data_IF_823969524805
#
_entry.id   IF_823969524805
#
_cell.length_a   1.000
_cell.length_b   1.000
_cell.length_c   1.000
_cell.angle_alpha   90.00
_cell.angle_beta   90.00
_cell.angle_gamma   90.00
#
_symmetry.space_group_name_H-M   'P 1'
#
loop_
_entity.id
_entity.type
_entity.pdbx_description
1 polymer ?
#
# COMPACT_ATOMS: atom_id res chain seq x y z
N UNK A 1 1.95 -15.45 10.22
CA UNK A 1 0.89 -15.45 10.38
C UNK A 1 0.28 -13.50 9.42
N UNK A 2 -0.31 -13.90 8.43
CA UNK A 2 -0.29 -12.97 7.29
C UNK A 2 -0.82 -11.52 7.16
N UNK A 3 0.50 -10.71 6.90
CA UNK A 3 -0.18 -8.95 7.05
C UNK A 3 -0.43 -8.58 5.85
N UNK A 4 -2.53 -8.75 5.70
CA UNK A 4 -2.82 -8.24 5.10
C UNK A 4 -2.79 -6.11 4.99
N UNK A 5 -2.19 -5.98 3.77
CA UNK A 5 -2.35 -4.41 3.57
C UNK A 5 -3.20 -4.62 2.30
N UNK A 6 -4.15 -3.70 2.43
CA UNK A 6 -5.55 -3.22 0.83
C UNK A 6 -4.71 -2.02 0.33
N UNK A 7 -5.14 -2.42 -0.68
CA UNK A 7 -4.71 -1.81 -1.85
C UNK A 7 -6.36 -1.92 -3.27
N UNK A 8 -7.18 -0.66 -3.07
CA UNK A 8 -7.38 -0.64 -5.09
C UNK A 8 -8.40 0.74 -4.99
N UNK A 9 -8.09 1.44 -6.04
CA UNK A 9 -9.04 2.35 -6.22
C UNK A 9 -8.37 4.17 -5.82
N UNK A 10 -8.06 4.66 -6.75
CA UNK A 10 -7.85 6.23 -7.08
C UNK A 10 -8.38 7.28 -5.83
N UNK A 11 -9.27 7.11 -4.86
CA UNK A 11 -9.12 7.46 -3.72
C UNK A 11 -8.14 7.72 -2.74
N UNK A 12 -7.44 5.98 -2.86
CA UNK A 12 -6.25 5.63 -2.10
C UNK A 12 -4.74 6.65 -2.15
N UNK A 13 -4.89 7.12 -3.33
CA UNK A 13 -3.09 8.05 -3.40
C UNK A 13 -3.05 8.99 -2.42
N UNK A 14 -3.77 9.94 -2.28
CA UNK A 14 -3.80 10.75 -0.87
C UNK A 14 -3.36 9.89 0.80
N UNK A 15 -3.91 8.24 0.72
CA UNK A 15 -3.62 7.68 2.04
C UNK A 15 -2.87 6.84 2.12
N UNK A 16 -2.11 6.15 0.67
CA UNK A 16 -0.91 5.61 0.23
C UNK A 16 -0.12 6.35 0.81
N UNK A 17 0.13 7.42 0.50
CA UNK A 17 1.43 8.81 0.35
C UNK A 17 1.71 8.51 2.12
N UNK A 18 0.86 8.49 2.87
CA UNK A 18 1.02 8.16 4.64
C UNK A 18 1.68 6.87 4.67
N UNK A 19 0.96 6.15 4.20
CA UNK A 19 1.55 4.54 4.35
C UNK A 19 3.20 4.60 3.61
N UNK A 20 3.32 4.94 2.87
CA UNK A 20 4.83 4.99 2.80
C UNK A 20 5.91 5.68 3.92
N UNK A 21 5.25 6.22 4.93
CA UNK A 21 6.22 6.93 5.98
C UNK A 21 6.55 5.04 6.74
N UNK A 22 5.11 4.48 6.69
CA UNK A 22 5.12 3.40 8.65
C UNK A 22 6.28 1.85 8.19
N UNK A 23 7.37 2.25 7.34
CA UNK A 23 7.55 0.96 7.43
C UNK A 23 8.53 0.48 5.94
N UNK A 24 9.93 0.52 6.66
CA UNK A 24 11.17 0.03 6.48
C UNK A 24 12.54 0.87 6.74
N UNK A 25 12.75 1.66 7.62
CA UNK A 25 13.98 2.34 7.72
C UNK A 25 14.91 0.82 8.71
N UNK A 26 15.90 0.15 8.37
CA UNK A 26 16.82 -0.99 8.44
C UNK A 26 17.71 -0.43 9.30
N UNK A 27 17.84 -0.55 10.63
CA UNK A 27 18.79 0.32 11.64
C UNK A 27 20.16 0.01 11.11
N UNK A 28 20.72 1.49 11.18
CA UNK A 28 22.35 1.39 11.00
C UNK A 28 23.19 0.64 12.27
N UNK A 29 24.49 0.45 11.84
CA UNK A 29 24.88 -0.73 12.85
C UNK A 29 25.41 -0.10 14.05
N UNK A 30 25.70 -0.68 15.17
CA UNK A 30 25.95 -0.52 16.90
C UNK A 30 27.83 -0.14 16.16
N UNK A 31 28.05 1.44 16.66
CA UNK A 31 29.45 1.67 17.12
C UNK A 31 29.78 1.28 18.27
N UNK A 32 30.93 0.26 18.72
CA UNK A 32 30.99 0.25 19.99
C UNK A 32 31.87 1.13 20.89
N UNK A 33 31.54 1.71 21.84
CA UNK A 33 32.64 2.77 22.78
C UNK A 33 34.05 2.12 22.68
N UNK A 34 34.41 3.60 22.35
CA UNK A 34 36.25 3.53 23.03
C UNK A 34 36.21 4.14 24.42
N UNK A 35 37.23 2.87 25.07
CA UNK A 35 37.95 2.56 26.22
C UNK A 35 38.65 3.44 26.46
N UNK A 36 38.85 4.73 26.70
CA UNK A 36 40.14 5.40 27.81
C UNK A 36 40.76 4.92 29.31
N UNK A 37 41.98 4.41 29.12
CA UNK A 37 42.48 4.42 30.24
C UNK A 37 42.20 4.70 31.23
N UNK A 38 42.73 4.43 32.45
CA UNK A 38 42.91 5.29 34.02
C UNK A 38 44.42 5.94 33.93
N UNK A 39 44.62 6.30 35.19
CA UNK A 39 45.25 6.55 36.48
C UNK A 39 45.39 7.80 37.10
N UNK A 40 45.26 7.73 38.47
CA UNK A 40 44.98 7.17 39.76
C UNK A 40 44.44 8.16 40.61
N UNK A 41 43.68 7.49 41.61
CA UNK A 41 43.18 8.02 43.17
C UNK A 41 44.14 9.26 44.00
N UNK A 42 42.75 9.65 44.49
CA UNK A 42 43.31 10.18 45.90
C UNK A 42 41.50 10.23 46.64
N UNK A 43 41.99 9.80 48.19
CA UNK A 43 41.10 9.32 49.09
C UNK A 43 40.26 10.15 49.89
N UNK A 44 39.07 9.86 50.18
CA UNK A 44 38.36 10.32 51.60
C UNK A 44 37.16 11.93 51.45
N UNK A 45 36.45 12.07 51.61
CA UNK A 45 35.46 11.18 52.75
C UNK A 45 33.95 11.78 52.48
N UNK A 46 33.10 10.70 53.43
CA UNK A 46 31.70 11.41 54.11
C UNK A 46 30.55 11.33 53.17
N UNK A 47 29.46 10.73 52.74
CA UNK A 47 28.42 11.19 53.81
C UNK A 47 27.34 11.73 52.70
N UNK A 48 26.11 11.49 52.06
CA UNK A 48 24.86 11.18 51.89
C UNK A 48 24.55 10.51 51.02
N UNK A 49 23.20 10.27 51.61
CA UNK A 49 21.90 8.94 51.20
C UNK A 49 21.65 9.33 49.42
N UNK A 50 21.06 8.42 48.73
CA UNK A 50 21.15 8.09 47.41
C UNK A 50 19.34 8.84 47.21
N UNK A 51 19.51 9.65 46.68
CA UNK A 51 18.56 10.60 46.33
C UNK A 51 18.22 9.96 44.31
N UNK A 52 17.41 9.49 44.29
CA UNK A 52 16.52 8.81 43.34
C UNK A 52 16.76 9.87 42.08
N UNK A 53 17.29 9.95 41.77
CA UNK A 53 17.52 11.25 40.45
C UNK A 53 16.57 11.16 38.82
N UNK A 54 15.16 10.92 39.09
CA UNK A 54 14.37 10.76 38.32
C UNK A 54 14.62 11.59 37.13
N UNK A 55 15.37 11.52 35.78
CA UNK A 55 15.60 11.85 34.66
C UNK A 55 14.38 12.44 34.55
N UNK A 56 13.26 13.38 34.25
CA UNK A 56 12.26 13.71 33.36
C UNK A 56 12.71 14.70 32.08
N UNK A 57 12.64 13.99 31.44
CA UNK A 57 12.93 14.82 30.25
C UNK A 57 11.80 15.79 30.01
N UNK A 58 12.25 17.07 29.79
CA UNK A 58 11.14 18.52 29.54
C UNK A 58 10.20 17.84 28.67
N UNK A 59 8.77 17.53 28.80
CA UNK A 59 7.68 17.03 27.76
C UNK A 59 7.55 18.59 27.36
N UNK A 60 8.51 18.81 25.84
CA UNK A 60 8.01 19.82 25.63
C UNK A 60 6.70 20.00 25.33
N UNK A 61 6.30 21.59 25.14
CA UNK A 61 5.06 22.30 24.62
C UNK A 61 5.25 22.08 22.97
N UNK A 62 4.19 21.18 22.18
CA UNK A 62 4.05 20.80 21.13
C UNK A 62 3.68 22.46 20.46
N UNK A 63 5.09 22.67 19.68
CA UNK A 63 4.32 24.02 19.28
C UNK A 63 3.33 23.52 17.64
N UNK A 64 2.46 24.96 17.58
CA UNK A 64 1.46 24.83 16.57
C UNK A 64 1.63 24.31 15.15
N UNK A 65 2.66 24.81 14.64
CA UNK A 65 3.97 24.50 13.62
C UNK A 65 4.85 23.59 13.73
N UNK A 66 4.57 22.29 14.51
CA UNK A 66 5.66 21.08 14.33
C UNK A 66 4.85 20.07 13.94
N UNK A 67 5.75 19.26 13.11
CA UNK A 67 5.43 18.12 12.82
C UNK A 67 4.33 16.57 13.02
N UNK A 68 4.35 16.75 14.59
CA UNK A 68 3.45 16.45 15.55
C UNK A 68 1.96 17.12 15.48
N UNK A 69 1.99 18.01 15.65
CA UNK A 69 0.70 18.84 15.16
C UNK A 69 0.13 18.48 13.79
N UNK A 70 0.98 18.73 13.16
CA UNK A 70 0.09 18.30 11.27
C UNK A 70 0.02 17.00 11.26
N UNK A 71 0.20 15.63 11.86
CA UNK A 71 0.41 14.72 11.50
C UNK A 71 -0.87 14.28 12.41
N UNK A 72 -1.37 14.66 13.67
CA UNK A 72 -2.47 14.93 14.35
C UNK A 72 -3.61 15.07 13.98
N UNK A 73 -3.57 16.15 13.74
CA UNK A 73 -4.50 16.57 12.59
C UNK A 73 -4.86 16.11 11.17
N UNK A 74 -3.86 15.39 10.69
CA UNK A 74 -4.58 14.48 9.55
C UNK A 74 -4.91 13.32 10.10
N UNK A 75 -4.18 12.75 10.69
CA UNK A 75 -4.50 11.52 11.12
C UNK A 75 -6.49 11.71 11.91
N UNK A 76 -6.71 12.58 12.48
CA UNK A 76 -7.55 13.05 12.63
C UNK A 76 -8.65 13.42 11.67
N UNK A 77 -8.41 13.84 10.59
CA UNK A 77 -9.62 13.96 9.15
C UNK A 77 -9.62 12.61 8.81
N UNK A 78 -8.84 11.97 8.69
CA UNK A 78 -9.23 10.39 8.28
C UNK A 78 -9.86 9.71 9.63
N UNK A 79 -9.52 10.10 10.94
CA UNK A 79 -10.63 9.09 11.39
C UNK A 79 -11.86 10.06 11.39
N UNK A 80 -12.26 10.70 11.13
CA UNK A 80 -13.60 11.66 10.65
C UNK A 80 -13.93 11.26 9.16
N UNK A 81 -13.35 10.61 8.49
CA UNK A 81 -13.21 10.79 7.06
C UNK A 81 -13.29 11.32 6.44
N UNK A 82 -12.71 12.36 6.82
CA UNK A 82 -12.36 13.86 5.37
C UNK A 82 -11.38 13.90 5.03
N UNK A 83 -11.33 13.03 4.06
CA UNK A 83 -10.06 12.55 3.07
C UNK A 83 -9.47 14.02 2.60
N UNK A 84 -10.84 14.98 2.20
CA UNK A 84 -9.84 16.17 1.49
C UNK A 84 -9.61 16.81 2.27
N UNK A 85 -9.91 16.70 3.50
CA UNK A 85 -9.03 17.54 4.64
C UNK A 85 -7.79 17.21 4.87
N UNK A 86 -7.65 15.58 4.57
CA UNK A 86 -6.31 14.54 5.44
C UNK A 86 -5.65 14.94 4.16
N UNK A 87 -5.68 15.32 3.03
CA UNK A 87 -5.63 15.52 1.59
C UNK A 87 -4.45 16.68 1.32
N UNK A 88 -5.30 17.79 2.41
CA UNK A 88 -4.30 18.93 2.80
C UNK A 88 -2.94 18.80 3.87
N UNK A 89 -2.90 17.90 3.88
CA UNK A 89 -1.29 17.65 4.11
C UNK A 89 -0.12 17.44 3.50
N UNK A 90 -0.73 17.39 1.95
CA UNK A 90 0.14 17.63 1.01
C UNK A 90 0.39 19.47 0.63
N UNK A 91 1.63 19.32 0.13
CA UNK A 91 1.77 20.71 -0.77
C UNK A 91 1.17 21.58 -1.57
N UNK A 92 1.28 22.99 -2.00
CA UNK A 92 0.36 22.99 -3.28
C UNK A 92 0.68 22.30 -4.88
N UNK A 93 2.02 21.85 -4.46
CA UNK A 93 2.85 21.89 -5.87
C UNK A 93 2.52 20.21 -5.73
N UNK A 94 2.79 19.36 -4.60
CA UNK A 94 2.15 18.20 -4.96
C UNK A 94 0.76 17.78 -5.24
N UNK A 95 0.09 18.59 -4.52
CA UNK A 95 -1.59 18.62 -4.88
C UNK A 95 -1.27 18.53 -6.68
N UNK A 96 -1.05 19.71 -7.54
CA UNK A 96 -0.72 19.88 -8.79
C UNK A 96 -0.22 18.85 -9.61
N UNK A 97 0.65 18.24 -8.85
CA UNK A 97 1.09 16.91 -9.97
C UNK A 97 0.43 16.23 -9.69
N UNK A 98 -0.73 15.61 -8.59
CA UNK A 98 -1.84 14.71 -8.83
C UNK A 98 -2.97 15.32 -9.53
N UNK A 99 -3.22 16.03 -9.45
CA UNK A 99 -4.31 17.16 -10.55
C UNK A 99 -4.11 17.03 -11.80
N UNK A 100 -2.29 17.05 -12.44
CA UNK A 100 -1.98 17.23 -13.58
C UNK A 100 -2.22 15.53 -13.81
N UNK A 101 -1.91 14.47 -13.06
CA UNK A 101 -2.08 13.00 -13.26
C UNK A 101 -3.22 12.84 -13.61
N UNK A 102 -4.63 13.35 -12.64
CA UNK A 102 -6.25 12.94 -12.97
C UNK A 102 -6.26 13.36 -14.46
N UNK A 103 -5.90 14.74 -14.76
CA UNK A 103 -6.23 15.19 -15.95
C UNK A 103 -5.68 14.23 -17.15
N UNK A 104 -4.08 13.81 -17.19
CA UNK A 104 -3.57 13.32 -18.01
C UNK A 104 -4.41 11.90 -18.22
N UNK A 105 -4.92 11.38 -17.17
CA UNK A 105 -5.74 9.69 -17.56
C UNK A 105 -6.64 10.22 -17.75
N UNK A 106 -7.79 10.97 -17.25
CA UNK A 106 -9.21 11.82 -18.39
C UNK A 106 -8.74 12.16 -19.65
N UNK A 107 -7.93 12.72 -20.24
CA UNK A 107 -7.35 12.70 -21.67
C UNK A 107 -6.78 11.67 -22.55
N UNK A 108 -5.82 10.32 -21.50
CA UNK A 108 -5.74 9.07 -22.59
C UNK A 108 -6.96 8.05 -22.43
N UNK A 109 -7.60 7.95 -21.45
CA UNK A 109 -8.64 6.88 -21.42
C UNK A 109 -9.45 6.93 -22.72
N UNK A 110 -10.08 5.96 -23.24
CA UNK A 110 -11.13 5.76 -24.08
C UNK A 110 -12.79 6.12 -23.79
N UNK A 111 -13.18 7.01 -24.11
CA UNK A 111 -14.42 7.63 -23.90
C UNK A 111 -15.50 6.48 -24.23
N UNK A 112 -15.30 5.66 -25.28
CA UNK A 112 -16.61 4.64 -25.17
C UNK A 112 -16.19 3.61 -24.28
N UNK A 113 -15.36 3.11 -23.93
CA UNK A 113 -15.08 1.87 -22.47
C UNK A 113 -15.68 3.08 -21.50
N UNK A 114 -15.14 4.21 -21.28
CA UNK A 114 -15.33 4.85 -19.84
C UNK A 114 -17.10 4.71 -19.29
N UNK A 115 -17.63 5.70 -20.58
CA UNK A 115 -18.75 5.86 -20.87
C UNK A 115 -19.56 4.66 -20.41
N UNK A 116 -19.16 3.34 -21.09
CA UNK A 116 -20.28 1.94 -21.17
C UNK A 116 -19.53 1.51 -19.57
N UNK A 117 -18.74 1.95 -19.42
CA UNK A 117 -18.44 1.36 -17.97
C UNK A 117 -19.28 2.08 -16.52
N UNK A 118 -19.69 3.25 -16.77
CA UNK A 118 -20.40 4.21 -16.06
C UNK A 118 -21.49 4.00 -16.22
N UNK A 119 -22.30 4.01 -17.30
CA UNK A 119 -23.67 3.20 -17.76
C UNK A 119 -23.78 1.91 -17.11
N UNK A 120 -22.86 1.03 -17.06
CA UNK A 120 -22.94 -0.50 -16.90
C UNK A 120 -23.51 -0.35 -14.82
N UNK A 121 -22.67 0.82 -14.45
CA UNK A 121 -22.80 0.99 -13.04
C UNK A 121 -24.13 1.33 -12.41
N UNK A 122 -24.24 2.54 -13.46
CA UNK A 122 -25.78 2.93 -13.09
C UNK A 122 -26.98 2.13 -12.93
N UNK A 123 -26.77 1.03 -14.36
CA UNK A 123 -27.81 -0.17 -14.45
C UNK A 123 -27.10 -1.05 -13.34
N UNK A 124 -26.46 -0.81 -12.75
CA UNK A 124 -26.18 -1.98 -11.10
C UNK A 124 -27.33 -1.29 -10.15
N UNK A 125 -27.06 -0.08 -10.14
CA UNK A 125 -27.74 1.15 -8.50
C UNK A 125 -29.01 0.64 -9.35
N UNK A 126 -29.19 0.72 -10.27
CA UNK A 126 -30.75 0.70 -10.69
C UNK A 126 -31.24 -0.57 -10.62
N UNK A 127 -30.80 -1.80 -10.27
CA UNK A 127 -31.02 -2.71 -9.89
C UNK A 127 -30.93 -3.32 -8.74
N UNK A 128 -29.63 -3.13 -7.96
CA UNK A 128 -30.08 -2.89 -6.42
C UNK A 128 -31.40 -2.19 -5.59
N UNK A 129 -31.29 -1.01 -6.34
CA UNK A 129 -32.63 -0.45 -5.87
C UNK A 129 -33.88 -1.50 -6.10
N UNK A 130 -34.08 -1.65 -7.47
CA UNK A 130 -35.54 -2.14 -8.38
C UNK A 130 -35.93 -3.78 -7.43
N UNK A 131 -34.41 -4.12 -7.60
CA UNK A 131 -34.66 -5.42 -7.04
C UNK A 131 -34.48 -5.87 -5.68
N UNK A 132 -33.89 -5.04 -4.58
CA UNK A 132 -33.60 -4.97 -3.23
C UNK A 132 -34.40 -5.97 -2.49
N UNK A 133 -36.33 -6.15 -2.67
CA UNK A 133 -36.22 -7.97 -1.98
C UNK A 133 -36.33 -8.96 -2.81
N UNK A 134 -35.94 -9.14 -3.76
CA UNK A 134 -35.51 -10.24 -4.64
C UNK A 134 -34.26 -10.72 -4.24
N UNK A 135 -33.27 -9.26 -3.80
CA UNK A 135 -31.76 -9.97 -3.71
C UNK A 135 -31.69 -9.93 -2.24
N UNK A 136 -32.42 -9.38 -1.01
CA UNK A 136 -32.24 -10.03 0.28
C UNK A 136 -32.86 -11.33 0.65
N UNK A 137 -33.47 -11.67 -0.21
CA UNK A 137 -34.35 -12.96 0.01
C UNK A 137 -33.73 -14.17 -0.77
N UNK A 138 -32.42 -13.76 -1.70
CA UNK A 138 -31.56 -14.82 -1.78
C UNK A 138 -31.00 -15.66 -1.02
N UNK A 139 -31.08 -17.06 -1.70
CA UNK A 139 -30.45 -17.92 -0.30
C UNK A 139 -29.12 -18.11 0.28
N UNK A 140 -28.30 -17.29 -0.53
CA UNK A 140 -26.42 -16.34 -0.31
C UNK A 140 -27.00 -15.63 0.81
N UNK A 141 -28.37 -14.88 1.19
CA UNK A 141 -28.50 -13.93 2.21
C UNK A 141 -29.18 -14.48 3.18
N UNK A 142 -30.30 -14.86 2.84
CA UNK A 142 -31.27 -15.44 3.57
C UNK A 142 -30.66 -16.11 5.17
N UNK A 143 -30.78 -15.57 6.50
CA UNK A 143 -31.08 -16.41 7.68
C UNK A 143 -29.68 -16.49 7.81
N UNK A 144 -28.49 -15.53 7.56
CA UNK A 144 -27.20 -15.35 7.73
C UNK A 144 -26.70 -13.82 8.58
N UNK A 145 -26.59 -14.22 9.87
CA UNK A 145 -26.35 -13.42 10.64
C UNK A 145 -25.71 -12.53 10.00
N UNK A 146 -24.25 -12.69 9.56
CA UNK A 146 -23.59 -11.59 8.88
C UNK A 146 -23.86 -10.63 8.01
N UNK A 147 -25.47 -10.79 7.38
CA UNK A 147 -25.63 -9.82 6.25
C UNK A 147 -26.57 -9.23 6.94
N UNK A 148 -26.75 -9.29 7.83
CA UNK A 148 -27.61 -8.58 9.12
C UNK A 148 -27.92 -6.78 9.11
N UNK A 149 -26.30 -6.58 8.91
CA UNK A 149 -25.89 -5.06 8.77
C UNK A 149 -26.15 -4.43 7.48
N UNK A 150 -26.12 -5.17 6.50
CA UNK A 150 -26.12 -4.77 4.79
C UNK A 150 -27.57 -5.12 4.97
N UNK A 151 -28.40 -5.57 5.77
CA UNK A 151 -29.77 -5.48 5.34
C UNK A 151 -30.50 -4.36 5.83
N UNK A 152 -30.09 -3.91 7.20
CA UNK A 152 -30.31 -2.87 7.56
C UNK A 152 -29.82 -1.34 7.15
N UNK A 153 -28.88 -1.34 6.29
CA UNK A 153 -27.76 -0.08 5.62
C UNK A 153 -28.03 -0.67 4.43
N UNK A 154 -28.83 -0.85 3.58
CA UNK A 154 -29.10 -1.51 2.22
C UNK A 154 -29.29 0.16 1.40
N UNK A 155 -30.12 0.42 1.52
CA UNK A 155 -30.25 1.91 1.31
C UNK A 155 -29.27 2.80 0.76
N UNK A 156 -28.79 3.06 1.66
CA UNK A 156 -27.52 3.75 2.57
C UNK A 156 -26.83 3.31 1.23
N UNK A 157 -26.34 2.36 1.40
CA UNK A 157 -24.82 1.64 0.81
C UNK A 157 -25.51 1.94 -0.87
N UNK A 158 -26.49 1.48 -0.68
CA UNK A 158 -26.93 2.18 -2.91
C UNK A 158 -26.72 3.32 -3.16
N UNK A 159 -27.06 4.38 -1.96
CA UNK A 159 -27.43 5.81 -2.54
C UNK A 159 -26.15 6.00 -2.63
N UNK A 160 -24.87 5.80 -1.38
CA UNK A 160 -23.52 6.06 -1.80
C UNK A 160 -22.79 5.39 -3.44
N UNK A 161 -23.43 4.33 -3.58
CA UNK A 161 -22.68 3.76 -4.98
C UNK A 161 -23.59 5.30 -6.08
N UNK A 162 -24.45 5.33 -6.05
CA UNK A 162 -25.37 6.04 -6.67
C UNK A 162 -24.45 7.45 -6.68
N UNK A 163 -24.22 8.17 -5.51
CA UNK A 163 -23.37 9.29 -5.70
C UNK A 163 -22.22 8.80 -6.19
N UNK A 164 -21.37 8.21 -6.31
CA UNK A 164 -19.70 7.90 -6.63
C UNK A 164 -20.36 7.52 -8.43
N UNK A 165 -21.42 7.07 -8.81
CA UNK A 165 -21.29 6.58 -10.00
C UNK A 165 -22.33 7.91 -11.24
N UNK A 166 -22.79 9.03 -10.18
CA UNK A 166 -23.57 10.12 -10.77
C UNK A 166 -22.52 10.89 -10.43
N UNK A 167 -21.26 11.03 -10.06
CA UNK A 167 -20.01 12.45 -9.47
C UNK A 167 -19.84 12.98 -10.57
N UNK A 168 -18.63 13.85 -10.64
CA UNK A 168 -17.95 14.27 -11.78
C UNK A 168 -16.65 12.99 -12.22
N UNK A 169 -16.93 12.09 -11.66
CA UNK A 169 -15.43 11.08 -11.72
C UNK A 169 -16.45 9.98 -12.96
N UNK A 170 -17.57 9.94 -13.04
CA UNK A 170 -17.86 9.51 -14.32
C UNK A 170 -17.72 9.79 -15.59
N UNK A 171 -17.64 11.41 -15.64
CA UNK A 171 -16.91 12.20 -16.77
C UNK A 171 -16.33 12.47 -17.21
N UNK A 172 -15.13 11.84 -18.27
CA UNK A 172 -14.02 12.14 -18.62
C UNK A 172 -13.91 14.09 -18.53
N UNK A 173 -14.80 14.48 -19.21
CA UNK A 173 -14.27 15.88 -19.50
C UNK A 173 -14.66 16.57 -18.13
N UNK A 174 -15.52 15.99 -17.39
CA UNK A 174 -15.48 16.72 -15.89
C UNK A 174 -14.01 16.60 -14.73
N UNK A 175 -13.61 15.23 -15.17
CA UNK A 175 -12.39 14.47 -14.89
C UNK A 175 -11.08 15.61 -15.06
N UNK A 176 -11.05 16.02 -16.62
CA UNK A 176 -9.83 16.56 -17.35
C UNK A 176 -9.68 18.29 -16.59
N UNK A 177 -11.10 18.11 -15.58
CA UNK A 177 -11.20 19.79 -14.80
C UNK A 177 -10.96 19.42 -13.26
N UNK A 178 -11.14 18.39 -12.96
CA UNK A 178 -11.43 18.23 -11.48
C UNK A 178 -9.93 18.08 -10.83
N UNK A 179 -9.95 18.86 -9.47
CA UNK A 179 -8.77 18.41 -7.95
C UNK A 179 -9.03 17.00 -8.00
N UNK A 180 -8.01 16.70 -7.69
CA UNK A 180 -8.22 15.11 -7.17
C UNK A 180 -8.66 15.20 -5.28
N UNK A 181 -8.62 16.68 -4.31
CA UNK A 181 -9.08 16.81 -3.44
C UNK A 181 -10.53 16.74 -4.22
N UNK A 182 -11.35 17.18 -5.11
CA UNK A 182 -12.49 17.43 -5.19
C UNK A 182 -13.19 15.93 -5.68
N UNK A 183 -12.60 15.03 -6.07
CA UNK A 183 -12.94 13.71 -6.15
C UNK A 183 -12.87 13.30 -5.03
N UNK A 184 -12.12 13.32 -3.66
CA UNK A 184 -12.36 12.50 -2.24
C UNK A 184 -13.68 13.18 -2.12
N UNK A 185 -15.01 12.48 -1.36
CA UNK A 185 -15.43 12.87 -1.06
C UNK A 185 -15.16 13.10 0.54
N UNK A 186 -15.85 14.43 0.77
CA UNK A 186 -15.92 15.21 2.09
C UNK A 186 -16.75 14.17 3.05
N UNK A 187 -18.19 13.62 2.83
CA UNK A 187 -18.07 12.45 3.47
C UNK A 187 -17.97 11.12 2.99
N UNK A 188 -16.39 10.76 3.31
CA UNK A 188 -15.46 9.77 3.23
C UNK A 188 -16.18 8.92 4.11
N UNK A 189 -15.70 9.25 5.15
CA UNK A 189 -16.39 8.30 6.35
C UNK A 189 -17.31 8.27 6.59
N UNK A 190 -18.53 8.50 5.95
CA UNK A 190 -19.58 7.71 5.65
C UNK A 190 -19.55 6.93 4.66
N UNK A 191 -18.67 6.60 3.89
CA UNK A 191 -18.73 5.91 2.82
C UNK A 191 -17.79 4.96 3.22
N UNK A 192 -16.85 4.71 3.82
CA UNK A 192 -16.09 4.04 4.91
C UNK A 192 -16.80 3.20 5.61
N UNK A 193 -17.58 3.84 6.63
CA UNK A 193 -18.45 3.38 7.84
C UNK A 193 -19.75 2.39 6.99
N UNK A 194 -20.30 3.07 5.96
CA UNK A 194 -21.83 2.19 5.03
C UNK A 194 -20.80 1.24 4.62
N UNK A 195 -19.80 1.01 3.94
CA UNK A 195 -18.33 0.25 3.28
C UNK A 195 -18.63 -1.03 4.48
N UNK A 196 -18.41 -0.83 5.93
CA UNK A 196 -17.90 -1.89 7.07
C UNK A 196 -19.62 -2.20 7.14
N UNK A 197 -20.78 -1.38 7.66
CA UNK A 197 -21.89 -1.51 7.87
C UNK A 197 -22.57 -3.30 6.50
N UNK A 198 -21.98 -2.69 5.24
CA UNK A 198 -22.52 -3.46 4.55
C UNK A 198 -21.56 -4.99 4.44
N UNK A 199 -20.65 -5.05 5.28
CA UNK A 199 -19.65 -6.37 5.90
C UNK A 199 -18.61 -6.49 4.16
N UNK A 200 -18.34 -4.94 3.93
CA UNK A 200 -16.99 -5.32 2.93
C UNK A 200 -15.60 -5.15 3.64
N UNK A 201 -15.40 -5.01 5.09
CA UNK A 201 -14.78 -4.48 5.76
C UNK A 201 -13.77 -3.63 5.81
N UNK A 202 -14.11 -2.36 4.59
CA UNK A 202 -13.05 -1.45 4.51
C UNK A 202 -13.11 -0.77 5.10
N UNK A 203 -14.17 -0.27 6.03
CA UNK A 203 -13.56 0.90 6.63
C UNK A 203 -13.25 0.81 8.17
N UNK A 204 -13.85 -0.17 8.91
CA UNK A 204 -13.24 -1.07 10.21
C UNK A 204 -11.77 -1.65 9.99
N UNK A 205 -11.48 -1.79 8.89
CA UNK A 205 -10.04 -2.09 9.19
C UNK A 205 -9.27 -0.71 8.91
N UNK A 206 -9.87 0.02 7.88
CA UNK A 206 -9.33 1.64 8.46
C UNK A 206 -9.68 2.03 9.63
N UNK A 207 -10.61 2.22 9.87
CA UNK A 207 -10.96 2.82 11.68
C UNK A 207 -9.99 1.91 12.65
N UNK A 208 -9.91 0.42 12.67
CA UNK A 208 -9.15 -0.23 13.20
C UNK A 208 -7.87 -0.23 13.09
N UNK A 209 -7.19 0.31 11.94
CA UNK A 209 -5.63 0.66 11.39
C UNK A 209 -5.15 1.83 12.30
N UNK A 210 -5.87 2.75 12.17
CA UNK A 210 -5.96 4.05 12.52
C UNK A 210 -6.35 4.92 13.91
N UNK A 211 -6.86 3.61 14.53
CA UNK A 211 -7.27 3.75 15.58
C UNK A 211 -5.90 3.44 16.91
N UNK A 212 -6.02 4.76 17.61
CA UNK A 212 -5.37 4.36 19.00
C UNK A 212 -4.09 4.46 18.05
N UNK A 213 -3.79 4.67 17.42
CA UNK A 213 -1.94 4.87 16.97
C UNK A 213 -1.76 6.22 17.73
N UNK A 214 -0.43 6.30 18.62
CA UNK A 214 0.43 6.71 19.41
C UNK A 214 1.35 7.68 18.68
N UNK A 215 1.40 8.50 18.43
CA UNK A 215 2.41 9.55 17.73
C UNK A 215 3.20 10.57 18.65
N UNK A 216 4.47 9.99 19.22
CA UNK A 216 5.29 11.06 19.83
C UNK A 216 5.99 11.84 19.02
N UNK A 217 7.02 12.68 19.29
CA UNK A 217 8.19 13.65 18.70
C UNK A 217 9.35 12.99 19.82
N UNK A 218 10.42 12.44 19.02
CA UNK A 218 11.30 11.70 19.51
C UNK A 218 12.29 12.94 19.49
N UNK A 219 12.31 13.50 18.21
CA UNK A 219 12.95 14.58 18.28
C UNK A 219 12.68 16.10 17.41
N UNK A 220 13.32 17.14 17.83
CA UNK A 220 12.82 18.05 16.98
C UNK A 220 14.27 19.40 16.58
N UNK A 221 14.67 19.30 15.66
CA UNK A 221 15.96 20.09 15.38
C UNK A 221 15.35 21.18 14.01
N UNK A 222 15.41 22.31 14.49
CA UNK A 222 14.80 23.41 13.05
C UNK A 222 13.52 22.88 12.25
N UNK A 223 14.36 22.34 11.05
CA UNK A 223 13.23 22.00 9.79
C UNK A 223 13.14 20.74 9.67
N UNK A 224 13.37 19.99 10.70
CA UNK A 224 13.62 17.96 10.83
C UNK A 224 13.53 17.67 11.88
N UNK A 225 12.07 16.77 12.17
CA UNK A 225 11.35 16.40 13.74
C UNK A 225 11.47 14.80 13.32
N UNK A 226 11.77 13.80 14.45
CA UNK A 226 11.45 12.47 14.64
C UNK A 226 10.22 12.46 15.22
N UNK A 227 9.41 11.33 14.44
CA UNK A 227 8.49 11.20 15.22
C UNK A 227 8.28 9.38 15.53
N UNK A 228 7.79 9.17 16.81
CA UNK A 228 7.28 7.39 16.51
C UNK A 228 6.09 7.54 16.76
N UNK A 229 5.84 6.36 15.87
CA UNK A 229 4.50 6.07 15.71
C UNK A 229 4.36 4.20 16.27
N UNK A 230 3.42 3.99 16.89
CA UNK A 230 2.74 3.12 17.30
C UNK A 230 1.51 2.82 17.53
N UNK A 231 1.09 1.99 16.62
CA UNK A 231 -0.71 1.11 16.70
C UNK A 231 -0.57 0.72 17.55
N UNK A 232 -1.89 -0.39 18.09
CA UNK A 232 -2.28 -0.87 18.91
C UNK A 232 -1.72 -2.05 18.88
N UNK A 233 -1.61 -3.05 17.87
CA UNK A 233 -1.25 -4.22 17.69
C UNK A 233 0.87 -4.63 17.07
N UNK A 234 1.15 -2.84 17.42
CA UNK A 234 2.64 -3.05 16.93
C UNK A 234 3.74 -3.02 18.07
N UNK A 235 4.32 -4.29 18.30
CA UNK A 235 5.15 -4.79 19.24
C UNK A 235 6.34 -3.67 19.59
N UNK A 236 6.50 -2.52 18.97
CA UNK A 236 7.79 -1.83 18.72
C UNK A 236 7.36 -0.64 17.99
N UNK A 237 7.66 0.77 18.70
CA UNK A 237 7.26 1.86 18.07
C UNK A 237 8.43 1.89 16.43
N UNK A 238 7.93 2.71 15.78
CA UNK A 238 8.70 2.77 14.48
C UNK A 238 8.43 4.55 14.36
N UNK A 239 9.92 4.73 13.73
CA UNK A 239 10.31 6.16 13.91
C UNK A 239 10.36 6.94 12.39
N UNK A 240 9.66 8.02 12.12
CA UNK A 240 9.81 8.27 11.16
C UNK A 240 10.82 10.07 11.16
N UNK A 241 11.75 10.19 10.07
CA UNK A 241 12.19 11.53 9.93
C UNK A 241 11.39 12.40 8.60
N UNK A 242 10.73 13.42 9.60
CA UNK A 242 9.88 14.52 9.08
C UNK A 242 10.94 15.53 8.64
N UNK A 243 10.52 16.20 7.64
CA UNK A 243 11.14 17.49 7.13
C UNK A 243 9.83 18.58 6.48
N UNK A 244 10.37 19.69 6.51
CA UNK A 244 9.38 21.01 6.12
C UNK A 244 9.75 21.17 4.85
N UNK A 245 8.78 21.06 3.81
CA UNK A 245 9.19 21.43 2.47
C UNK A 245 7.70 22.08 1.92
N UNK A 246 8.03 22.67 1.25
CA UNK A 246 6.82 24.24 0.78
C UNK A 246 6.00 24.45 2.38
N UNK A 247 6.33 24.83 3.49
CA UNK A 247 5.67 25.05 4.38
C UNK A 247 4.90 23.82 5.12
N UNK A 248 4.79 22.90 4.57
CA UNK A 248 3.82 21.74 5.13
C UNK A 248 5.46 20.50 5.50
N UNK A 249 4.66 20.25 6.27
CA UNK A 249 5.75 18.83 7.20
C UNK A 249 5.31 17.25 6.87
N UNK A 250 5.93 17.00 6.17
CA UNK A 250 6.24 15.59 5.09
C UNK A 250 7.34 14.38 5.47
N UNK A 251 7.44 13.16 5.63
CA UNK A 251 7.96 11.94 5.63
C UNK A 251 8.97 12.46 4.66
N UNK A 252 10.67 12.53 5.05
CA UNK A 252 11.86 12.96 4.50
C UNK A 252 11.92 11.88 3.30
N UNK A 253 11.43 10.38 3.60
CA UNK A 253 11.12 9.34 2.09
C UNK A 253 10.47 10.23 1.18
N UNK A 254 8.93 10.20 1.48
CA UNK A 254 8.36 10.78 0.59
C UNK A 254 8.76 12.27 -0.33
N UNK A 255 9.58 13.02 0.36
CA UNK A 255 9.93 14.38 -0.10
C UNK A 255 11.34 13.55 -1.30
N UNK A 256 12.10 12.81 -0.54
CA UNK A 256 13.06 12.14 -1.65
C UNK A 256 12.81 11.45 -2.81
N UNK A 257 11.43 11.05 -2.79
CA UNK A 257 10.62 10.19 -4.42
C UNK A 257 9.67 10.81 -4.74
N UNK A 258 8.90 11.37 -4.09
CA UNK A 258 8.00 12.22 -5.28
C UNK A 258 8.10 12.31 -6.22
N UNK A 259 9.51 13.12 -6.58
CA UNK A 259 9.40 12.99 -8.15
C UNK A 259 9.52 11.95 -8.97
N UNK A 260 10.45 11.34 -8.78
CA UNK A 260 10.46 9.40 -9.33
C UNK A 260 9.14 8.58 -9.72
N UNK A 261 8.19 8.94 -8.09
CA UNK A 261 6.58 8.64 -8.27
C UNK A 261 5.81 9.21 -9.78
N UNK A 262 5.80 10.59 -9.71
CA UNK A 262 5.57 11.33 -10.47
C UNK A 262 5.60 11.22 -11.92
N UNK A 263 6.66 10.59 -12.06
CA UNK A 263 7.21 10.39 -13.74
C UNK A 263 6.86 9.03 -13.47
N UNK A 264 7.19 8.52 -12.69
CA UNK A 264 6.69 6.77 -12.94
C UNK A 264 4.92 6.54 -13.30
N UNK A 265 4.27 7.61 -13.02
CA UNK A 265 2.84 7.47 -12.95
C UNK A 265 2.55 7.79 -14.49
N UNK A 266 3.11 8.99 -15.10
CA UNK A 266 3.10 9.86 -16.16
C UNK A 266 3.75 8.85 -17.31
N UNK A 267 4.94 7.70 -16.84
CA UNK A 267 4.91 6.83 -17.56
C UNK A 267 4.31 5.86 -18.40
N UNK A 268 3.59 5.74 -16.88
CA UNK A 268 2.51 4.43 -16.80
C UNK A 268 1.49 4.84 -17.70
N UNK A 269 0.62 5.99 -17.29
CA UNK A 269 0.02 6.85 -17.97
C UNK A 269 -0.03 6.81 -19.65
N UNK A 270 1.48 7.34 -20.11
CA UNK A 270 1.33 6.93 -21.27
C UNK A 270 1.18 5.87 -22.53
N UNK A 271 1.43 4.68 -21.41
CA UNK A 271 0.94 3.54 -21.57
C UNK A 271 -0.09 3.27 -22.30
N UNK A 272 -0.95 3.91 -21.18
CA UNK A 272 -2.35 3.09 -20.96
C UNK A 272 -3.34 3.22 -22.32
N UNK A 273 -3.04 4.53 -23.14
CA UNK A 273 -3.79 4.13 -24.48
C UNK A 273 -3.69 2.84 -25.54
N UNK A 274 -2.59 2.30 -25.35
CA UNK A 274 -2.30 1.37 -26.05
C UNK A 274 -2.99 -0.30 -25.87
N UNK A 275 -2.42 0.00 -24.05
CA UNK A 275 -3.14 -1.46 -22.88
C UNK A 275 -4.72 -0.98 -23.33
N UNK A 276 -5.48 -0.24 -23.12
CA UNK A 276 -6.96 0.08 -23.82
C UNK A 276 -7.30 -0.58 -24.91
N UNK A 277 -6.58 -0.08 -25.49
CA UNK A 277 -6.87 -0.70 -27.44
C UNK A 277 -6.29 -1.88 -27.59
N UNK A 278 -5.57 -2.68 -26.70
CA UNK A 278 -5.83 -4.07 -26.97
C UNK A 278 -6.71 -4.52 -26.10
N UNK A 279 -7.33 -4.30 -24.60
CA UNK A 279 -8.10 -4.72 -23.77
C UNK A 279 -9.38 -4.31 -24.29
N UNK A 280 -10.22 -3.58 -25.42
CA UNK A 280 -11.49 -2.85 -25.74
C UNK A 280 -12.04 -3.44 -25.93
N UNK A 281 -12.08 -4.55 -27.12
CA UNK A 281 -12.54 -5.05 -27.13
C UNK A 281 -13.28 -6.40 -26.74
N UNK A 282 -12.68 -6.91 -25.60
CA UNK A 282 -13.03 -7.58 -24.30
C UNK A 282 -13.33 -7.08 -23.21
N UNK A 283 -13.11 -5.69 -23.07
CA UNK A 283 -14.16 -5.05 -22.31
C UNK A 283 -15.67 -4.50 -22.88
N UNK A 284 -15.38 -4.28 -23.81
CA UNK A 284 -16.87 -3.49 -24.41
C UNK A 284 -17.98 -4.89 -24.42
N UNK A 285 -17.30 -6.40 -24.35
CA UNK A 285 -18.34 -7.15 -24.55
C UNK A 285 -18.32 -7.98 -23.33
N UNK A 286 -17.17 -7.54 -22.72
CA UNK A 286 -17.17 -8.37 -21.13
C UNK A 286 -19.01 -7.34 -20.62
N UNK A 287 -18.78 -6.03 -20.77
CA UNK A 287 -19.65 -4.97 -20.54
C UNK A 287 -21.46 -5.11 -21.18
N UNK A 288 -21.13 -5.59 -22.10
CA UNK A 288 -22.31 -5.79 -22.94
C UNK A 288 -23.23 -7.14 -22.42
N UNK A 289 -22.54 -8.12 -21.67
CA UNK A 289 -22.57 -9.39 -21.27
C UNK A 289 -23.71 -8.94 -19.79
N UNK A 290 -22.88 -8.62 -19.49
CA UNK A 290 -23.29 -7.45 -17.78
C UNK A 290 -24.04 -6.85 -17.61
N UNK A 291 -24.83 -5.87 -18.95
CA UNK A 291 -25.65 -5.45 -19.54
C UNK A 291 -27.13 -6.31 -19.40
N UNK A 292 -26.67 -7.19 -20.63
CA UNK A 292 -27.88 -8.35 -20.73
C UNK A 292 -28.19 -8.99 -19.69
N UNK A 293 -27.27 -9.20 -18.52
CA UNK A 293 -27.85 -9.62 -17.56
C UNK A 293 -28.60 -8.70 -16.26
N UNK A 294 -28.32 -7.51 -16.25
CA UNK A 294 -28.75 -6.74 -15.49
C UNK A 294 -29.86 -5.96 -16.08
N UNK A 295 -29.95 -6.19 -17.36
CA UNK A 295 -31.38 -6.03 -17.92
C UNK A 295 -32.38 -7.19 -17.67
N UNK A 296 -32.28 -8.58 -17.56
CA UNK A 296 -32.74 -9.80 -17.19
C UNK A 296 -33.20 -9.23 -15.57
N UNK A 297 -32.65 -9.11 -15.09
CA UNK A 297 -32.54 -8.88 -13.41
C UNK A 297 -33.82 -7.75 -12.91
N UNK A 298 -33.26 -7.09 -13.63
CA UNK A 298 -34.78 -5.68 -14.11
C UNK A 298 -35.58 -5.74 -14.29
N UNK A 299 -35.37 -6.76 -15.52
CA UNK A 299 -37.24 -7.26 -16.02
C UNK A 299 -37.81 -8.72 -15.39
N UNK A 300 -37.04 -9.09 -14.49
CA UNK A 300 -37.82 -10.55 -13.52
C UNK A 300 -39.21 -9.63 -12.61
N UNK A 301 -40.04 -10.93 -12.81
CA UNK A 301 -41.60 -10.04 -12.45
C UNK A 301 -41.18 -10.83 -10.71
N UNK A 302 -41.17 -11.74 -10.57
CA UNK A 302 -40.93 -12.60 -9.29
C UNK A 302 -39.63 -12.99 -8.85
N UNK A 303 -39.60 -13.42 -7.52
CA UNK A 303 -38.18 -14.16 -7.41
C UNK A 303 -37.58 -15.17 -8.17
N UNK A 304 -38.16 -16.03 -8.20
CA UNK A 304 -37.80 -17.48 -9.31
C UNK A 304 -37.21 -16.87 -10.20
N UNK A 305 -37.70 -15.85 -11.79
CA UNK A 305 -37.15 -15.46 -12.47
C UNK A 305 -36.14 -14.79 -12.08
N UNK A 306 -35.88 -14.26 -10.81
CA UNK A 306 -34.77 -13.31 -10.41
C UNK A 306 -33.32 -14.34 -10.27
N UNK A 307 -33.58 -15.31 -9.43
CA UNK A 307 -32.90 -16.70 -8.92
C UNK A 307 -32.48 -17.24 -10.00
N UNK A 308 -32.95 -17.85 -10.84
CA UNK A 308 -32.85 -17.61 -12.26
C UNK A 308 -31.54 -17.15 -13.01
N UNK A 309 -32.14 -16.20 -12.85
CA UNK A 309 -31.03 -15.12 -13.88
C UNK A 309 -30.17 -14.76 -13.11
N UNK A 310 -29.92 -14.33 -11.58
CA UNK A 310 -28.12 -13.96 -10.91
C UNK A 310 -27.72 -15.52 -10.35
N UNK A 311 -28.10 -16.14 -10.97
CA UNK A 311 -27.44 -17.82 -10.05
C UNK A 311 -26.08 -18.13 -11.18
N UNK A 312 -26.13 -17.64 -12.20
CA UNK A 312 -24.83 -17.98 -13.07
C UNK A 312 -24.02 -16.60 -12.66
N UNK A 313 -24.27 -15.69 -12.40
CA UNK A 313 -23.51 -14.34 -11.86
C UNK A 313 -22.94 -14.28 -10.45
N UNK A 314 -23.71 -14.79 -9.78
CA UNK A 314 -23.11 -15.15 -8.25
C UNK A 314 -22.04 -16.49 -8.04
N UNK A 315 -22.24 -17.27 -9.19
CA UNK A 315 -21.36 -18.66 -9.53
C UNK A 315 -19.71 -17.96 -9.89
N UNK A 316 -20.21 -17.19 -11.33
CA UNK A 316 -19.43 -16.59 -11.73
C UNK A 316 -18.29 -15.71 -10.48
N UNK A 317 -19.11 -14.61 -9.88
CA UNK A 317 -18.43 -13.88 -8.86
C UNK A 317 -17.54 -14.69 -7.98
N UNK A 318 -18.10 -15.73 -7.30
CA UNK A 318 -17.28 -16.59 -6.56
C UNK A 318 -16.46 -17.35 -6.56
N UNK A 319 -15.93 -17.59 -8.21
CA UNK A 319 -14.94 -18.38 -9.02
C UNK A 319 -13.84 -17.37 -9.19
N UNK A 320 -14.30 -15.80 -9.42
CA UNK A 320 -13.75 -14.52 -10.01
C UNK A 320 -13.01 -14.03 -8.24
N UNK A 321 -13.66 -14.45 -7.09
CA UNK A 321 -13.29 -13.74 -6.01
C UNK A 321 -12.23 -13.94 -5.19
N UNK A 322 -11.71 -15.21 -4.82
CA UNK A 322 -10.09 -15.41 -4.78
C UNK A 322 -9.31 -14.64 -5.52
N UNK A 323 -9.08 -14.68 -6.93
CA UNK A 323 -8.74 -14.07 -8.47
C UNK A 323 -7.96 -12.70 -7.65
N UNK A 324 -9.46 -11.83 -7.38
CA UNK A 324 -9.66 -10.30 -7.50
C UNK A 324 -9.15 -10.23 -6.59
N UNK A 325 -9.26 -10.85 -4.92
CA UNK A 325 -8.54 -11.24 -3.60
C UNK A 325 -6.84 -10.92 -3.81
N UNK A 326 -6.59 -12.00 -5.04
CA UNK A 326 -5.18 -11.88 -4.92
C UNK A 326 -4.33 -10.73 -5.88
N UNK A 327 -5.18 -10.38 -6.78
CA UNK A 327 -5.02 -9.08 -7.35
C UNK A 327 -4.96 -7.82 -6.69
N UNK A 328 -5.73 -7.91 -5.56
CA UNK A 328 -5.84 -6.41 -5.06
C UNK A 328 -4.43 -6.92 -3.70
N UNK A 329 -4.28 -7.93 -3.53
CA UNK A 329 -3.07 -8.06 -2.32
C UNK A 329 -1.44 -8.13 -3.22
N UNK A 330 -1.96 -8.30 -4.71
CA UNK A 330 -0.46 -8.08 -5.05
C UNK A 330 -0.90 -6.49 -6.04
N UNK A 331 -1.30 -5.59 -5.90
CA UNK A 331 -1.33 -4.31 -6.21
C UNK A 331 -1.20 -3.46 -4.68
N UNK A 332 -1.84 -4.23 -3.58
CA UNK A 332 -1.20 -3.63 -2.95
C UNK A 332 -0.17 -3.40 -1.70
N UNK A 333 0.67 -4.87 -2.54
CA UNK A 333 2.06 -4.77 -1.95
C UNK A 333 2.70 -3.72 -2.14
N UNK A 334 2.55 -2.90 -3.62
CA UNK A 334 3.57 -2.24 -4.33
C UNK A 334 4.80 -2.95 -5.31
N UNK A 335 4.30 -4.30 -5.07
CA UNK A 335 5.43 -5.46 -5.20
C UNK A 335 4.76 -5.79 -7.24
N UNK A 336 4.91 -4.87 -8.21
CA UNK A 336 5.56 -5.89 -9.62
C UNK A 336 6.79 -6.60 -9.18
N UNK A 337 7.03 -7.16 -8.71
CA UNK A 337 8.45 -8.17 -8.11
C UNK A 337 8.08 -9.39 -7.85
N UNK A 338 8.61 -9.83 -9.25
CA UNK A 338 9.08 -11.53 -8.80
C UNK A 338 9.50 -11.77 -7.70
N UNK A 339 9.33 -13.06 -6.84
CA UNK A 339 9.23 -13.35 -5.72
C UNK A 339 11.06 -13.13 -5.17
N UNK A 340 11.74 -12.60 -4.20
CA UNK A 340 12.98 -12.54 -3.99
C UNK A 340 14.20 -13.25 -3.93
N UNK A 341 14.46 -13.67 -4.75
CA UNK A 341 15.69 -14.72 -4.43
C UNK A 341 16.28 -14.64 -4.26
N UNK A 342 16.65 -15.76 -3.03
CA UNK A 342 17.73 -15.73 -1.81
C UNK A 342 19.05 -16.39 -1.90
N UNK A 343 19.97 -16.15 -2.19
CA UNK A 343 21.31 -16.65 -2.63
C UNK A 343 21.98 -17.48 -0.70
N UNK A 344 22.38 -18.31 -0.94
CA UNK A 344 22.87 -19.33 0.51
C UNK A 344 24.40 -19.73 0.08
N UNK A 345 25.00 -19.21 0.45
CA UNK A 345 26.62 -19.33 0.25
C UNK A 345 26.88 -20.02 1.88
N UNK A 346 27.43 -21.92 1.81
CA UNK A 346 27.56 -22.32 2.95
C UNK A 346 28.56 -22.37 3.77
N UNK A 347 29.88 -20.78 3.07
CA UNK A 347 30.32 -20.25 4.21
C UNK A 347 30.14 -18.84 4.04
N UNK A 348 31.37 -18.66 5.32
CA UNK A 348 31.43 -17.11 5.28
C UNK A 348 32.43 -16.42 4.45
N UNK A 349 31.74 -15.04 3.40
CA UNK A 349 32.38 -14.74 2.53
C UNK A 349 33.38 -13.36 3.26
N UNK A 350 34.76 -13.27 2.97
CA UNK A 350 35.42 -12.29 3.33
C UNK A 350 34.97 -10.90 2.53
N UNK A 351 35.12 -9.30 3.36
CA UNK A 351 34.73 -8.98 2.82
C UNK A 351 35.11 -8.59 1.17
N UNK A 352 36.88 -8.62 1.13
CA UNK A 352 37.35 -9.05 -0.49
C UNK A 352 36.38 -9.66 -1.25
N UNK A 353 35.72 -11.14 -0.93
CA UNK A 353 35.12 -11.59 -1.53
C UNK A 353 33.30 -11.34 -1.68
N UNK A 354 32.88 -10.98 -0.74
CA UNK A 354 31.66 -9.84 -1.08
C UNK A 354 32.00 -8.75 -1.97
N UNK A 355 32.69 -8.00 -1.97
CA UNK A 355 32.74 -7.21 -3.17
C UNK A 355 33.02 -7.82 -4.49
N UNK A 356 34.19 -8.54 -5.03
CA UNK A 356 34.01 -9.37 -5.93
C UNK A 356 32.55 -9.86 -6.67
N UNK A 357 31.90 -10.58 -5.19
CA UNK A 357 30.43 -11.16 -6.00
C UNK A 357 29.64 -10.05 -6.31
N UNK A 358 29.74 -8.76 -5.70
CA UNK A 358 28.77 -7.82 -5.94
C UNK A 358 29.34 -7.29 -7.54
N UNK A 359 30.60 -7.07 -8.14
CA UNK A 359 31.10 -6.79 -9.16
C UNK A 359 31.13 -8.16 -10.38
N UNK A 360 30.84 -8.73 -9.81
CA UNK A 360 30.82 -10.36 -10.99
C UNK A 360 29.60 -10.84 -11.30
N UNK A 361 28.52 -10.53 -10.48
CA UNK A 361 27.47 -11.10 -9.89
C UNK A 361 26.55 -9.97 -10.22
N UNK A 362 26.05 -9.18 -9.44
CA UNK A 362 25.10 -8.39 -9.13
C UNK A 362 25.18 -7.19 -9.95
N UNK A 363 26.40 -6.69 -10.07
CA UNK A 363 26.30 -5.20 -11.42
C UNK A 363 25.86 -5.82 -13.13
N UNK A 364 26.34 -6.83 -13.34
CA UNK A 364 25.70 -7.24 -14.73
C UNK A 364 24.39 -7.31 -14.22
N UNK A 365 23.92 -7.61 -13.48
CA UNK A 365 22.16 -7.62 -13.28
C UNK A 365 21.71 -6.80 -13.18
N UNK A 366 22.10 -5.55 -13.41
CA UNK A 366 21.92 -3.77 -13.32
C UNK A 366 21.44 -3.71 -11.93
N UNK A 367 21.71 -4.61 -10.38
CA UNK A 367 21.25 -4.65 -9.44
C UNK A 367 21.89 -3.55 -8.56
N UNK A 368 21.20 -2.69 -7.81
CA UNK A 368 21.90 -1.31 -7.09
C UNK A 368 22.22 -1.66 -5.62
N UNK A 369 22.77 -0.79 -5.08
CA UNK A 369 22.66 -0.99 -3.50
C UNK A 369 21.45 -1.31 -2.76
N UNK A 370 20.34 -0.69 -3.21
CA UNK A 370 19.04 -1.39 -2.48
C UNK A 370 18.14 -2.70 -3.35
N UNK A 371 18.79 -3.24 -4.56
CA UNK A 371 18.21 -4.40 -4.56
C UNK A 371 18.88 -5.14 -4.57
N UNK A 372 19.83 -5.66 -2.91
CA UNK A 372 19.97 -6.48 -2.61
C UNK A 372 20.45 -6.11 -0.89
N UNK A 373 20.39 -7.54 -0.49
CA UNK A 373 21.00 -7.50 0.96
C UNK A 373 21.86 -8.60 1.60
N UNK A 374 23.43 -8.48 1.82
CA UNK A 374 24.25 -8.85 1.67
C UNK A 374 25.04 -9.24 3.31
N UNK A 375 24.40 -10.50 4.02
CA UNK A 375 24.85 -11.14 5.47
C UNK A 375 25.80 -11.95 5.68
N UNK A 376 27.04 -11.67 6.04
CA UNK A 376 28.01 -12.59 6.19
C UNK A 376 27.96 -12.83 7.92
N UNK A 377 27.37 -13.57 8.27
CA UNK A 377 27.00 -14.12 9.70
C UNK A 377 26.86 -15.82 9.91
N UNK A 378 27.51 -16.17 11.36
CA UNK A 378 26.98 -17.48 12.04
C UNK A 378 28.01 -18.77 10.72
N UNK A 379 29.32 -18.16 9.95
CA UNK A 379 29.99 -19.23 9.07
C UNK A 379 29.01 -19.55 7.94
N UNK A 380 28.01 -18.54 7.48
CA UNK A 380 27.71 -18.61 6.18
C UNK A 380 27.44 -17.22 5.36
N UNK A 381 26.80 -16.77 4.37
CA UNK A 381 26.61 -15.78 3.67
C UNK A 381 25.68 -15.79 2.68
N UNK A 382 24.49 -14.98 3.11
CA UNK A 382 23.17 -14.96 2.88
C UNK A 382 23.00 -13.45 1.56
N UNK A 383 22.97 -13.91 0.89
CA UNK A 383 22.46 -12.49 -0.26
C UNK A 383 21.22 -12.44 -0.69
N UNK A 384 20.24 -11.32 -0.59
CA UNK A 384 18.89 -11.47 -0.56
C UNK A 384 18.91 -10.30 -1.97
N UNK A 385 18.35 -10.87 -2.89
CA UNK A 385 18.08 -10.00 -3.93
C UNK A 385 16.73 -9.93 -4.27
N UNK A 386 16.03 -8.60 -4.40
CA UNK A 386 14.58 -8.18 -4.31
C UNK A 386 14.59 -7.87 -5.45
N UNK A 387 14.89 -7.89 -6.86
CA UNK A 387 14.73 -7.76 -8.47
C UNK A 387 15.73 -9.01 -8.80
N UNK A 388 14.68 -10.32 -9.56
CA UNK A 388 15.79 -10.96 -10.72
C UNK A 388 14.78 -11.04 -11.84
N UNK A 389 15.22 -10.29 -12.66
CA UNK A 389 14.15 -11.11 -14.20
C UNK A 389 14.86 -12.30 -14.95
N UNK A 390 16.08 -12.78 -14.56
CA UNK A 390 16.01 -14.27 -14.74
C UNK A 390 17.04 -15.05 -13.69
N UNK A 391 16.95 -15.91 -13.60
CA UNK A 391 17.14 -17.03 -12.47
C UNK A 391 17.91 -17.34 -12.79
N UNK A 392 17.87 -18.04 -14.37
CA UNK A 392 18.93 -19.02 -15.27
C UNK A 392 20.29 -18.28 -15.31
N UNK A 393 19.88 -16.80 -15.23
CA UNK A 393 21.26 -16.23 -15.78
C UNK A 393 22.04 -15.78 -14.10
N UNK A 394 21.42 -16.06 -13.47
CA UNK A 394 21.76 -15.54 -11.98
C UNK A 394 22.38 -17.04 -11.58
N UNK A 395 22.24 -18.11 -12.13
CA UNK A 395 22.52 -19.29 -11.45
C UNK A 395 24.11 -19.71 -11.94
N UNK A 396 24.14 -18.76 -13.58
CA UNK A 396 25.11 -19.37 -14.43
C UNK A 396 26.14 -18.62 -14.01
N UNK A 397 26.13 -17.06 -13.77
CA UNK A 397 26.60 -16.19 -13.33
C UNK A 397 27.54 -16.30 -12.13
N UNK A 398 26.78 -16.93 -10.75
CA UNK A 398 27.18 -17.89 -9.24
C UNK A 398 27.85 -18.77 -9.68
N UNK A 399 27.64 -19.54 -10.60
CA UNK A 399 28.70 -21.43 -10.87
C UNK A 399 29.68 -20.73 -11.63
N UNK A 400 29.83 -19.79 -12.29
CA UNK A 400 31.23 -19.06 -12.84
C UNK A 400 31.87 -18.56 -11.80
N UNK A 401 31.57 -17.51 -10.77
CA UNK A 401 31.95 -16.91 -10.28
C UNK A 401 32.71 -17.49 -9.22
N UNK A 402 32.47 -18.73 -7.98
CA UNK A 402 32.47 -19.91 -7.76
C UNK A 402 33.46 -20.77 -8.17
N UNK A 403 33.40 -21.03 -9.81
CA UNK A 403 34.26 -21.64 -9.99
C UNK A 403 33.73 -23.15 -10.15
N UNK A 404 32.44 -23.27 -10.19
CA UNK A 404 31.05 -24.71 -9.84
C UNK A 404 30.86 -25.15 -11.19
N UNK A 405 30.95 -26.52 -10.85
CA UNK A 405 30.56 -26.64 -12.28
C UNK A 405 28.89 -26.22 -12.34
N UNK A 406 27.94 -26.33 -13.58
CA UNK A 406 26.76 -25.88 -13.83
C UNK A 406 25.54 -26.12 -13.07
N UNK A 407 25.60 -27.07 -12.37
CA UNK A 407 24.82 -28.11 -10.93
C UNK A 407 25.20 -27.66 -9.42
N UNK A 408 26.52 -27.19 -9.35
CA UNK A 408 26.98 -26.93 -8.46
C UNK A 408 26.08 -25.51 -7.66
N UNK A 409 25.11 -24.78 -8.00
CA UNK A 409 24.25 -24.10 -7.48
C UNK A 409 22.99 -24.27 -7.82
N UNK A 410 22.31 -25.22 -6.85
CA UNK A 410 20.99 -25.60 -6.70
C UNK A 410 19.72 -24.56 -6.18
N UNK A 411 18.43 -24.30 -7.30
CA UNK A 411 17.33 -23.67 -7.30
C UNK A 411 16.25 -24.12 -6.52
N UNK A 412 15.73 -23.75 -5.42
CA UNK A 412 14.57 -24.28 -4.97
C UNK A 412 13.52 -23.43 -5.16
N UNK A 413 12.63 -24.39 -6.15
CA UNK A 413 11.35 -23.30 -6.80
C UNK A 413 10.25 -22.88 -5.42
N UNK A 414 10.35 -23.62 -4.51
CA UNK A 414 9.00 -23.64 -3.24
C UNK A 414 9.75 -22.55 -2.74
N UNK A 415 11.09 -21.94 -2.46
CA UNK A 415 11.61 -21.38 -1.60
C UNK A 415 11.86 -19.98 -2.22
N UNK A 416 12.26 -20.07 -3.48
CA UNK A 416 13.12 -19.28 -3.98
C UNK A 416 14.19 -19.17 -3.83
N UNK A 417 14.91 -20.08 -3.38
CA UNK A 417 16.85 -20.06 -3.02
C UNK A 417 17.34 -20.36 -3.77
N UNK A 418 18.93 -19.88 -4.07
CA UNK A 418 19.82 -20.66 -4.73
C UNK A 418 20.78 -21.08 -3.66
N UNK A 419 21.43 -21.90 -3.62
CA UNK A 419 22.21 -22.73 -2.77
C UNK A 419 23.71 -22.52 -3.18
N UNK A 420 24.45 -22.58 -3.06
CA UNK A 420 26.13 -22.34 -3.04
C UNK A 420 27.00 -23.45 -2.37
N UNK A 421 27.09 -24.28 -2.65
CA UNK A 421 27.94 -25.18 -2.07
C UNK A 421 29.48 -25.07 -2.61
N UNK A 422 30.16 -24.22 -1.32
CA UNK A 422 31.86 -24.42 -1.58
C UNK A 422 32.42 -25.36 -0.78
N UNK A 423 33.58 -26.21 -1.40
CA UNK A 423 34.24 -27.14 -0.41
C UNK A 423 35.30 -26.29 0.75
N UNK A 424 35.07 -27.06 1.92
CA UNK A 424 35.58 -26.09 3.07
C UNK A 424 37.23 -25.57 3.22
#
# INVERSE_FOLDING_TARGET
MKKTRWGMSWVGAGLTVLLWGCGAGKTAPATKPVVPEAVPASQASDGAKPETGSVTAPIQKVADDSALAAVRQTLSAIERGDLAKAYEFLPPGYQSDVDGLVHEFASKMDAEVWTRLFGTLRKTVAVLRAKKAFILELDLFANRPEYESLRKHWDEAVSLLDAFVTSSAGDLESLQQASAKSLLPGDAARVVQHLDAIGLGVGADLARQFADIKVEQIKATGDEHVLSFQGPRDERPTEIAYVKHDGRWLPKTLVAQWSAGIEADRAWLAKLPDQIKVAKPRVLEALTQADGLLDQLLAAKNRDEFQQAVGPAILSLALAWPRMQQLAQQSASGKNEQPPVTIFVNRELSASEQTKMIESVLKPLHATGTDYTLLANDGKTTCRLTKVADVASLRESLAKHFGLQPDGVSFDQESSQLKVELER
#
